data_IF_787437146847
#
_entry.id   IF_787437146847
#
_cell.length_a   1.000
_cell.length_b   1.000
_cell.length_c   1.000
_cell.angle_alpha   90.00
_cell.angle_beta   90.00
_cell.angle_gamma   90.00
#
_symmetry.space_group_name_H-M   'P 1'
#
loop_
_entity.id
_entity.type
_entity.pdbx_description
1 polymer ?
#
# COMPACT_ATOMS: atom_id res chain seq x y z
N UNK A 1 25.24 -35.13 -42.58
CA UNK A 1 24.03 -34.74 -42.66
C UNK A 1 22.82 -34.43 -41.64
N UNK A 2 23.58 -34.97 -40.37
CA UNK A 2 22.90 -35.21 -38.83
C UNK A 2 22.87 -33.94 -37.69
N UNK A 3 24.29 -33.09 -38.50
CA UNK A 3 24.03 -31.80 -37.54
C UNK A 3 23.27 -30.74 -37.51
N UNK A 4 22.24 -30.84 -38.76
CA UNK A 4 21.29 -29.72 -38.88
C UNK A 4 19.82 -30.21 -38.55
N UNK A 5 19.68 -30.89 -39.09
CA UNK A 5 18.00 -32.11 -38.52
C UNK A 5 18.17 -31.62 -36.93
N UNK A 6 19.32 -32.08 -35.90
CA UNK A 6 19.05 -32.04 -34.18
C UNK A 6 18.65 -30.53 -34.00
N UNK A 7 19.04 -29.20 -34.65
CA UNK A 7 18.84 -27.92 -34.40
C UNK A 7 17.72 -27.48 -34.59
N UNK A 8 17.07 -28.21 -36.32
CA UNK A 8 15.46 -28.23 -36.81
C UNK A 8 14.57 -28.87 -35.58
N UNK A 9 14.50 -30.17 -35.02
CA UNK A 9 14.25 -30.47 -33.73
C UNK A 9 14.30 -29.89 -32.38
N UNK A 10 15.13 -29.20 -32.21
CA UNK A 10 15.23 -28.16 -31.10
C UNK A 10 14.05 -27.22 -31.35
N UNK A 11 14.48 -26.44 -32.65
CA UNK A 11 13.76 -24.74 -32.99
C UNK A 11 12.20 -25.85 -33.17
N UNK A 12 11.80 -27.00 -33.85
CA UNK A 12 10.54 -27.19 -34.04
C UNK A 12 9.66 -27.55 -32.16
N UNK A 13 11.08 -28.37 -31.03
CA UNK A 13 10.22 -28.52 -29.87
C UNK A 13 9.74 -26.69 -29.31
N UNK A 14 11.13 -25.93 -29.38
CA UNK A 14 10.86 -24.61 -28.72
C UNK A 14 10.00 -23.58 -29.49
N UNK A 15 9.69 -23.74 -30.77
CA UNK A 15 7.86 -23.21 -31.42
C UNK A 15 6.83 -24.04 -31.12
N UNK A 16 6.55 -25.47 -30.74
CA UNK A 16 5.72 -26.24 -30.17
C UNK A 16 5.43 -25.70 -28.50
N UNK A 17 6.70 -25.55 -27.63
CA UNK A 17 6.28 -25.15 -26.55
C UNK A 17 5.75 -23.73 -26.23
N UNK A 18 6.64 -23.23 -26.93
CA UNK A 18 6.03 -21.50 -27.26
C UNK A 18 4.51 -20.71 -27.70
N UNK A 19 4.25 -21.93 -28.75
CA UNK A 19 2.64 -21.99 -29.02
C UNK A 19 1.96 -23.12 -28.19
N UNK A 20 1.83 -23.87 -27.46
CA UNK A 20 1.51 -24.71 -26.69
C UNK A 20 1.47 -23.42 -25.37
N UNK A 21 2.00 -23.04 -25.35
CA UNK A 21 1.86 -21.79 -24.45
C UNK A 21 1.61 -20.35 -24.76
N UNK A 22 1.01 -20.21 -26.11
CA UNK A 22 0.31 -19.06 -26.48
C UNK A 22 -1.29 -19.03 -26.78
N UNK A 23 -1.68 -20.32 -26.72
CA UNK A 23 -2.95 -20.91 -26.94
C UNK A 23 -3.54 -21.60 -25.98
N UNK A 24 -4.65 -20.24 -25.35
CA UNK A 24 -5.22 -20.59 -23.94
C UNK A 24 -4.55 -20.55 -22.58
N UNK A 25 -3.91 -19.93 -22.61
CA UNK A 25 -3.40 -19.19 -21.23
C UNK A 25 -4.17 -19.45 -20.02
N UNK A 26 -5.45 -20.08 -19.91
CA UNK A 26 -6.06 -20.39 -18.72
C UNK A 26 -5.77 -21.72 -17.73
N UNK A 27 -5.06 -22.68 -18.58
CA UNK A 27 -5.08 -24.19 -18.12
C UNK A 27 -3.55 -24.86 -18.08
N UNK A 28 -2.55 -24.03 -18.24
CA UNK A 28 -0.80 -24.73 -18.15
C UNK A 28 -0.73 -24.82 -16.77
N UNK A 29 -1.66 -24.38 -15.93
CA UNK A 29 -0.26 -24.19 -14.35
C UNK A 29 -1.98 -24.86 -13.27
N UNK A 30 -2.99 -24.91 -13.88
CA UNK A 30 -4.12 -25.34 -13.06
C UNK A 30 -4.53 -24.36 -11.84
N UNK A 31 -4.53 -22.94 -12.47
CA UNK A 31 -4.86 -22.14 -12.08
C UNK A 31 -6.59 -21.95 -12.09
N UNK A 32 -7.03 -21.22 -11.28
CA UNK A 32 -8.56 -21.22 -10.99
C UNK A 32 -8.87 -19.88 -10.42
N UNK A 33 -9.62 -18.76 -11.60
CA UNK A 33 -9.98 -17.75 -10.91
C UNK A 33 -10.48 -17.23 -9.66
N UNK A 34 -10.48 -16.61 -8.37
CA UNK A 34 -10.45 -17.04 -7.20
C UNK A 34 -10.89 -15.08 -6.72
N UNK A 35 -11.48 -15.26 -5.19
CA UNK A 35 -11.46 -14.14 -4.49
C UNK A 35 -10.19 -13.51 -3.88
N UNK A 36 -9.40 -12.66 -3.38
CA UNK A 36 -8.59 -12.47 -2.55
C UNK A 36 -8.67 -11.15 -1.99
N UNK A 37 -8.59 -11.40 -0.58
CA UNK A 37 -8.74 -10.10 0.35
C UNK A 37 -7.34 -9.99 0.64
N UNK A 38 -6.65 -8.76 0.30
CA UNK A 38 -5.74 -7.67 1.34
C UNK A 38 -6.17 -6.53 2.60
N UNK A 39 -5.54 -6.65 3.23
CA UNK A 39 -5.67 -5.71 4.54
C UNK A 39 -4.18 -4.96 4.38
N UNK A 40 -4.77 -3.55 4.55
CA UNK A 40 -3.52 -2.28 4.80
C UNK A 40 -4.21 -1.37 4.97
N UNK A 41 -2.94 -0.90 6.02
CA UNK A 41 -2.92 0.57 6.83
C UNK A 41 -2.66 1.82 6.06
N UNK A 42 -3.58 2.47 6.14
CA UNK A 42 -3.67 3.81 5.48
C UNK A 42 -3.89 5.44 6.88
N UNK A 43 -3.02 5.68 6.55
CA UNK A 43 -3.44 7.14 7.43
C UNK A 43 -4.49 8.25 6.75
N UNK A 44 -5.62 8.12 8.27
CA UNK A 44 -6.77 8.85 7.89
C UNK A 44 -7.19 10.05 8.38
N UNK A 45 -5.96 10.24 9.53
CA UNK A 45 -6.20 11.67 10.03
C UNK A 45 -4.94 12.28 11.30
N UNK A 46 -4.46 13.25 11.40
CA UNK A 46 -3.93 13.84 12.40
C UNK A 46 -4.98 14.22 13.30
N UNK A 47 -4.02 13.41 14.89
CA UNK A 47 -4.57 14.05 15.74
C UNK A 47 -4.14 15.67 16.01
N UNK A 48 -5.33 16.98 16.19
CA UNK A 48 -4.66 18.18 16.85
C UNK A 48 -6.02 18.61 17.61
N UNK A 49 -5.11 19.02 19.02
CA UNK A 49 -6.13 19.03 20.37
C UNK A 49 -6.46 18.21 20.92
N UNK A 50 -5.92 16.88 20.79
CA UNK A 50 -6.97 15.71 21.12
C UNK A 50 -8.23 15.04 20.05
N UNK A 51 -8.20 16.25 19.30
CA UNK A 51 -9.84 15.77 17.95
C UNK A 51 -8.94 14.90 17.02
N UNK A 52 -9.62 13.87 15.97
CA UNK A 52 -9.48 13.80 14.69
C UNK A 52 -9.42 14.98 14.07
N UNK A 53 -8.62 15.38 13.25
CA UNK A 53 -8.51 16.44 12.11
C UNK A 53 -8.46 15.57 10.70
N UNK A 54 -9.08 15.24 9.85
CA UNK A 54 -8.95 15.14 8.25
C UNK A 54 -8.64 16.15 7.69
N UNK A 55 -8.66 17.22 7.73
CA UNK A 55 -8.48 18.67 7.33
C UNK A 55 -9.26 18.45 5.90
N UNK A 56 -10.47 18.47 6.37
CA UNK A 56 -11.73 18.67 5.37
C UNK A 56 -11.66 17.37 4.30
N UNK A 57 -10.72 16.29 4.39
CA UNK A 57 -10.41 15.14 3.13
C UNK A 57 -12.13 14.22 3.34
N UNK A 58 -12.78 14.20 2.39
CA UNK A 58 -13.57 13.07 2.39
C UNK A 58 -13.17 11.60 2.84
N UNK A 59 -14.73 11.14 3.51
CA UNK A 59 -14.17 9.53 3.89
C UNK A 59 -13.76 8.50 3.05
N UNK A 60 -14.05 9.08 1.56
CA UNK A 60 -13.92 8.01 0.73
C UNK A 60 -12.57 7.98 -0.04
N UNK A 61 -11.82 9.36 0.66
CA UNK A 61 -10.57 9.52 -0.30
C UNK A 61 -9.37 8.74 0.45
N UNK A 62 -9.01 7.56 0.55
CA UNK A 62 -8.33 7.08 1.20
C UNK A 62 -6.75 7.16 1.00
N UNK A 63 -6.39 7.39 0.12
CA UNK A 63 -5.09 7.51 -0.08
C UNK A 63 -4.52 9.05 0.26
N UNK A 64 -5.27 10.06 0.46
CA UNK A 64 -4.98 11.76 0.18
C UNK A 64 -4.48 12.30 1.78
N UNK A 65 -4.62 11.47 2.31
CA UNK A 65 -3.54 12.33 4.07
C UNK A 65 -2.63 11.23 3.85
N UNK A 66 -2.14 9.86 3.33
CA UNK A 66 -0.47 9.63 3.26
C UNK A 66 0.19 10.44 2.11
N UNK A 67 -0.73 11.35 1.39
CA UNK A 67 0.06 12.41 0.23
C UNK A 67 -0.12 13.51 0.76
N UNK A 68 -0.87 13.97 1.62
CA UNK A 68 -0.57 15.05 2.74
C UNK A 68 0.47 15.12 3.30
N UNK A 69 0.70 13.98 4.35
CA UNK A 69 1.81 14.01 5.25
C UNK A 69 3.56 13.84 4.31
N UNK A 70 3.50 13.35 3.33
CA UNK A 70 4.53 13.05 2.35
C UNK A 70 4.70 14.43 1.94
N UNK A 71 4.04 14.92 1.48
CA UNK A 71 3.92 16.49 0.69
C UNK A 71 5.01 17.69 1.79
N UNK A 72 3.62 17.32 3.07
CA UNK A 72 4.43 18.41 3.80
C UNK A 72 5.80 17.87 5.00
N UNK A 73 5.85 16.53 4.98
CA UNK A 73 6.87 16.20 6.16
C UNK A 73 7.85 15.16 5.45
N UNK A 74 7.94 14.76 4.47
CA UNK A 74 8.48 14.02 3.31
C UNK A 74 8.71 12.72 3.89
N UNK A 75 7.67 12.22 4.72
CA UNK A 75 7.90 10.84 4.71
C UNK A 75 6.36 10.00 4.25
N UNK A 76 6.75 9.01 4.16
CA UNK A 76 5.84 7.84 3.86
C UNK A 76 5.57 6.41 4.64
N UNK A 77 4.50 5.73 5.07
CA UNK A 77 4.23 4.89 5.42
C UNK A 77 3.85 3.87 4.29
N UNK A 78 5.00 2.52 4.56
CA UNK A 78 4.19 1.36 4.07
C UNK A 78 3.83 0.69 4.86
N UNK A 79 2.40 0.14 4.20
CA UNK A 79 2.00 -0.90 5.43
C UNK A 79 1.80 -0.46 6.68
N UNK A 80 1.87 -1.48 7.66
CA UNK A 80 2.10 -1.64 9.39
C UNK A 80 3.51 -1.83 9.74
N UNK A 81 4.80 -1.81 8.88
CA UNK A 81 6.04 -1.88 9.05
C UNK A 81 7.25 -1.41 8.73
N UNK A 82 6.92 0.06 7.85
CA UNK A 82 7.87 0.87 7.49
C UNK A 82 7.72 1.72 7.48
N UNK A 83 8.85 3.18 7.50
CA UNK A 83 8.89 4.43 7.14
C UNK A 83 10.30 5.09 6.28
N UNK A 84 10.12 5.39 5.29
CA UNK A 84 11.06 5.93 4.38
C UNK A 84 10.55 7.26 4.01
N UNK A 85 11.83 7.95 3.85
CA UNK A 85 11.57 9.20 3.36
C UNK A 85 12.33 9.32 1.48
N UNK A 86 11.32 9.74 0.47
CA UNK A 86 11.63 9.25 -1.03
C UNK A 86 12.61 10.52 -1.01
N UNK A 87 14.09 10.28 -2.04
CA UNK A 87 14.84 11.02 -2.80
C UNK A 87 14.67 10.83 -4.15
N UNK A 88 13.91 9.96 -4.22
CA UNK A 88 13.60 9.74 -5.63
C UNK A 88 14.84 8.53 -6.63
N UNK A 89 14.17 8.27 -7.68
CA UNK A 89 15.01 6.85 -8.56
C UNK A 89 15.58 5.75 -7.69
N UNK A 90 14.15 5.45 -7.11
CA UNK A 90 14.70 4.27 -5.68
C UNK A 90 16.08 4.58 -5.02
N UNK A 91 16.10 5.82 -4.44
CA UNK A 91 17.03 6.20 -3.50
C UNK A 91 16.10 6.69 -2.34
N UNK A 92 16.61 6.44 -1.15
CA UNK A 92 15.46 6.96 -0.08
C UNK A 92 16.49 7.87 1.00
N UNK A 93 16.55 8.98 1.33
CA UNK A 93 17.02 9.66 1.92
C UNK A 93 16.84 9.01 3.31
N UNK A 94 17.56 9.69 4.73
CA UNK A 94 17.46 9.02 5.94
C UNK A 94 17.03 9.78 6.78
N UNK A 95 16.33 9.52 7.91
CA UNK A 95 15.50 10.14 8.89
C UNK A 95 16.05 9.74 9.88
N UNK A 96 16.47 11.21 10.59
CA UNK A 96 16.77 11.21 12.31
C UNK A 96 15.36 11.20 13.06
N UNK A 97 15.00 10.31 14.13
CA UNK A 97 14.13 10.21 14.93
C UNK A 97 14.46 10.50 16.23
N UNK A 98 14.06 11.50 16.96
CA UNK A 98 14.43 12.58 18.45
C UNK A 98 13.41 11.91 19.25
N UNK A 99 12.62 11.20 19.28
CA UNK A 99 11.60 11.11 20.47
C UNK A 99 11.48 9.34 19.72
N UNK A 100 11.05 8.41 21.08
CA UNK A 100 10.83 7.63 21.15
C UNK A 100 9.16 7.41 20.44
N UNK A 101 8.90 6.22 19.79
CA UNK A 101 7.14 6.24 19.25
C UNK A 101 6.24 5.70 20.16
N UNK A 102 4.89 6.39 20.28
CA UNK A 102 4.12 5.91 20.85
C UNK A 102 2.78 5.29 20.27
N UNK A 103 2.46 4.09 20.12
CA UNK A 103 1.57 3.71 19.30
C UNK A 103 0.20 3.74 20.88
N UNK A 104 -0.81 3.95 20.58
CA UNK A 104 -2.05 3.93 20.73
C UNK A 104 -3.08 2.67 20.37
N UNK A 105 -3.62 1.46 20.36
CA UNK A 105 -4.30 0.78 20.16
C UNK A 105 -5.27 0.50 21.32
N UNK A 106 -6.40 0.74 21.20
CA UNK A 106 -7.86 1.13 21.46
C UNK A 106 -7.45 1.19 22.84
N UNK A 107 -7.10 2.57 23.42
CA UNK A 107 -6.77 3.06 24.49
C UNK A 107 -6.33 2.79 25.39
N UNK A 108 -4.97 1.89 25.41
CA UNK A 108 -3.88 1.20 25.38
C UNK A 108 -2.58 1.82 24.72
N UNK A 109 -1.74 2.19 25.63
CA UNK A 109 -0.08 2.88 25.35
C UNK A 109 0.86 2.05 25.02
N UNK A 110 1.71 1.91 23.78
CA UNK A 110 2.73 1.16 23.70
C UNK A 110 3.97 1.97 23.72
N UNK A 111 5.28 2.03 23.90
CA UNK A 111 6.34 3.18 23.70
C UNK A 111 7.34 2.24 23.42
N UNK A 112 7.89 2.42 21.45
CA UNK A 112 8.68 1.86 21.08
C UNK A 112 10.00 2.81 20.89
N UNK A 113 11.17 2.39 21.76
CA UNK A 113 12.46 2.93 21.60
C UNK A 113 12.88 3.32 20.34
N UNK A 114 13.21 4.75 19.90
CA UNK A 114 13.76 4.82 18.46
C UNK A 114 15.41 4.32 18.33
N UNK A 115 16.04 3.80 19.16
CA UNK A 115 17.15 2.75 18.88
C UNK A 115 16.75 1.92 18.26
N UNK A 116 15.48 1.03 18.29
CA UNK A 116 15.31 0.03 17.59
C UNK A 116 14.77 0.08 16.57
N UNK A 117 14.50 1.41 15.65
CA UNK A 117 14.28 1.55 14.52
C UNK A 117 15.18 1.34 13.55
N UNK A 118 15.30 0.28 12.93
CA UNK A 118 16.84 0.25 11.88
C UNK A 118 16.28 0.19 10.76
N UNK A 119 17.42 1.23 10.42
CA UNK A 119 17.64 1.19 8.65
C UNK A 119 17.30 -0.16 7.87
N UNK A 120 16.95 -0.23 6.91
CA UNK A 120 16.83 -1.34 6.26
C UNK A 120 17.26 -1.43 4.80
N UNK A 121 18.48 -1.48 4.25
CA UNK A 121 18.67 -1.49 2.64
C UNK A 121 18.20 -0.04 2.14
N UNK A 122 16.75 0.40 2.61
CA UNK A 122 16.00 1.10 1.77
C UNK A 122 15.25 1.86 2.64
N UNK A 123 14.67 1.64 3.62
CA UNK A 123 13.72 1.98 4.69
C UNK A 123 13.89 1.83 6.07
N UNK A 124 13.07 2.13 7.16
CA UNK A 124 13.09 1.99 8.53
C UNK A 124 12.22 1.07 9.18
N UNK A 125 12.79 -0.51 9.13
CA UNK A 125 11.60 -1.51 9.85
C UNK A 125 11.32 -0.51 11.05
N UNK A 126 9.61 -0.95 11.59
CA UNK A 126 9.16 -0.61 12.25
C UNK A 126 8.23 -1.92 13.06
N UNK A 127 9.09 -2.54 14.07
CA UNK A 127 8.68 -3.30 14.47
C UNK A 127 7.26 -2.94 15.57
N UNK A 128 6.27 -2.59 15.49
CA UNK A 128 5.20 -2.46 15.52
C UNK A 128 4.87 -2.96 16.84
N UNK A 129 4.57 -2.93 17.96
CA UNK A 129 3.92 -3.48 19.33
C UNK A 129 2.94 -4.50 19.21
N UNK A 130 2.09 -4.38 18.09
CA UNK A 130 0.75 -4.39 17.51
C UNK A 130 0.74 -4.23 16.10
N UNK A 131 0.60 -5.28 15.48
CA UNK A 131 0.29 -5.21 13.73
C UNK A 131 -0.99 -5.54 14.06
N UNK A 132 -1.90 -4.63 13.80
CA UNK A 132 -3.26 -4.14 13.98
C UNK A 132 -4.16 -4.88 12.24
N UNK A 133 -3.32 -5.26 11.03
CA UNK A 133 -3.64 -6.08 10.27
C UNK A 133 -4.03 -7.70 11.09
N UNK A 134 -3.48 -8.01 11.64
CA UNK A 134 -3.29 -9.45 12.54
C UNK A 134 -4.34 -9.50 13.55
N UNK A 135 -5.32 -8.16 14.04
CA UNK A 135 -6.12 -7.99 14.94
C UNK A 135 -7.48 -7.62 14.31
N UNK A 136 -8.76 -7.83 15.93
CA UNK A 136 -9.62 -7.04 15.31
C UNK A 136 -10.19 -5.51 15.34
N UNK A 137 -8.73 -4.96 15.58
CA UNK A 137 -8.33 -3.71 15.97
C UNK A 137 -8.72 -3.31 14.21
N UNK A 138 -9.38 -2.16 13.86
CA UNK A 138 -9.21 -1.39 13.04
C UNK A 138 -8.87 0.19 12.52
N UNK A 139 -8.29 0.24 14.14
CA UNK A 139 -6.82 1.94 14.05
C UNK A 139 -6.44 1.99 15.54
N UNK A 140 -5.59 2.47 14.79
CA UNK A 140 -4.24 2.75 15.74
C UNK A 140 -4.19 4.54 15.84
N UNK A 141 -3.39 5.30 16.83
CA UNK A 141 -2.23 5.95 16.26
C UNK A 141 -1.14 5.78 16.86
N UNK A 142 -0.58 6.80 16.23
CA UNK A 142 0.75 6.45 16.10
C UNK A 142 1.63 7.95 16.37
N UNK A 143 2.27 8.28 17.62
CA UNK A 143 2.98 9.68 17.57
C UNK A 143 4.78 9.35 17.71
N UNK A 144 5.26 9.80 15.88
CA UNK A 144 6.54 9.37 16.09
C UNK A 144 7.52 10.91 16.70
N UNK A 145 6.83 11.97 17.20
CA UNK A 145 6.99 12.93 17.82
C UNK A 145 8.42 13.80 16.62
N UNK A 146 9.14 14.06 16.52
CA UNK A 146 10.03 15.27 15.98
C UNK A 146 11.23 14.23 15.00
N UNK A 147 11.29 14.97 13.66
CA UNK A 147 12.15 13.98 12.51
C UNK A 147 13.19 15.08 12.07
N UNK A 148 14.01 14.86 11.33
CA UNK A 148 14.71 15.39 10.38
C UNK A 148 15.49 14.32 9.45
N UNK A 149 15.18 15.34 8.05
CA UNK A 149 15.44 14.27 6.88
C UNK A 149 16.85 15.03 6.65
N UNK A 150 18.13 14.08 6.58
CA UNK A 150 19.21 14.00 6.01
C UNK A 150 19.79 13.45 4.59
N UNK A 151 20.28 13.36 3.80
CA UNK A 151 20.86 12.76 2.79
C UNK A 151 21.68 12.00 3.69
N UNK A 152 22.91 11.35 2.93
CA UNK A 152 24.05 9.66 3.20
C UNK A 152 25.19 10.62 3.69
N UNK A 153 25.25 12.15 3.37
CA UNK A 153 26.45 13.01 3.78
C UNK A 153 26.32 14.06 5.05
N UNK A 154 24.87 13.26 5.50
CA UNK A 154 24.54 13.97 6.57
C UNK A 154 24.05 15.38 6.34
N UNK A 155 23.73 16.29 5.26
CA UNK A 155 23.46 17.68 4.69
C UNK A 155 21.71 17.41 5.19
N UNK A 156 21.18 18.78 5.89
CA UNK A 156 19.62 18.69 5.95
C UNK A 156 19.18 19.29 4.62
N UNK A 157 17.64 17.80 4.76
CA UNK A 157 17.35 18.52 3.28
C UNK A 157 15.89 18.33 4.08
N UNK A 158 15.22 18.29 5.08
CA UNK A 158 14.32 19.03 6.01
C UNK A 158 14.95 19.03 7.37
N UNK A 159 14.42 20.11 7.79
CA UNK A 159 14.97 20.62 9.07
C UNK A 159 13.49 20.15 9.80
N UNK A 160 14.72 19.78 11.43
CA UNK A 160 13.47 19.55 12.12
C UNK A 160 12.59 19.90 12.51
N UNK A 161 11.12 18.85 12.56
CA UNK A 161 9.75 19.24 12.69
C UNK A 161 9.15 18.22 13.40
N UNK A 162 7.97 18.50 14.36
CA UNK A 162 7.34 18.06 14.68
C UNK A 162 6.00 17.46 14.33
N UNK A 163 5.89 16.14 14.12
CA UNK A 163 4.77 15.59 13.28
C UNK A 163 3.92 15.09 13.92
N UNK A 164 2.50 15.86 14.05
CA UNK A 164 1.46 15.58 14.56
C UNK A 164 1.08 13.96 15.03
N UNK A 165 0.59 13.56 15.81
CA UNK A 165 -0.05 12.03 16.19
C UNK A 165 -1.09 11.87 15.06
N UNK A 166 -0.58 10.59 14.04
CA UNK A 166 -1.40 9.56 13.06
C UNK A 166 -2.23 9.13 13.47
N UNK A 167 -3.52 9.08 13.61
CA UNK A 167 -4.76 7.87 13.20
C UNK A 167 -4.28 7.22 11.79
N UNK A 168 -4.18 6.12 11.80
CA UNK A 168 -4.06 4.96 11.13
C UNK A 168 -5.24 4.18 10.93
N UNK A 169 -5.75 3.86 9.67
CA UNK A 169 -7.09 3.07 9.75
C UNK A 169 -6.55 1.87 8.93
N UNK A 170 -7.29 0.83 9.27
CA UNK A 170 -7.20 -0.81 8.41
C UNK A 170 -8.25 -0.46 7.40
N UNK A 171 -8.10 -0.60 5.67
CA UNK A 171 -8.42 -1.17 4.80
C UNK A 171 -8.64 -2.57 4.14
N UNK A 172 -9.37 -2.80 3.56
CA UNK A 172 -9.98 -3.91 2.50
C UNK A 172 -9.63 -3.79 1.40
N UNK A 173 -8.74 -4.39 0.83
CA UNK A 173 -9.07 -4.59 -0.92
C UNK A 173 -9.34 -5.81 -1.11
N UNK A 174 -10.80 -6.00 -1.54
CA UNK A 174 -11.19 -7.22 -2.04
C UNK A 174 -11.18 -7.40 -3.85
N UNK A 175 -10.42 -8.59 -4.23
CA UNK A 175 -10.32 -8.21 -5.74
C UNK A 175 -10.92 -9.94 -6.25
N UNK A 176 -11.02 -9.73 -7.17
CA UNK A 176 -11.46 -11.34 -7.74
C UNK A 176 -10.29 -11.14 -9.30
N UNK A 177 -9.52 -12.25 -8.99
CA UNK A 177 -7.71 -12.15 -10.06
C UNK A 177 -7.78 -13.34 -11.02
N UNK A 178 -7.90 -12.73 -11.96
CA UNK A 178 -8.55 -13.13 -13.03
C UNK A 178 -7.45 -14.00 -14.16
N UNK A 179 -6.11 -14.14 -13.64
CA UNK A 179 -4.66 -14.54 -14.14
C UNK A 179 -3.99 -15.04 -13.74
N UNK A 180 -3.19 -15.50 -13.60
CA UNK A 180 -2.06 -16.51 -13.09
C UNK A 180 -1.08 -15.33 -12.23
N UNK A 181 -0.86 -14.59 -13.23
CA UNK A 181 0.03 -13.58 -12.58
C UNK A 181 -0.34 -12.62 -11.54
N UNK A 182 -1.62 -12.56 -11.14
CA UNK A 182 -2.19 -11.52 -10.37
C UNK A 182 -2.49 -10.04 -10.99
N UNK A 183 -1.87 -9.69 -12.33
CA UNK A 183 -2.06 -8.29 -12.67
C UNK A 183 -3.47 -8.32 -13.53
N UNK A 184 -4.75 -8.96 -13.53
CA UNK A 184 -5.37 -9.27 -14.14
C UNK A 184 -5.91 -9.42 -12.99
N UNK A 185 -7.01 -8.36 -12.71
CA UNK A 185 -7.97 -8.65 -11.37
C UNK A 185 -9.32 -7.70 -11.37
N UNK A 186 -10.13 -8.13 -11.05
CA UNK A 186 -11.33 -6.70 -10.92
C UNK A 186 -11.47 -6.50 -9.07
N UNK A 187 -11.47 -5.23 -8.94
CA UNK A 187 -11.94 -4.71 -7.48
C UNK A 187 -13.28 -5.15 -7.31
N UNK A 188 -13.56 -5.49 -6.39
CA UNK A 188 -14.85 -5.41 -5.83
C UNK A 188 -15.54 -4.89 -4.50
N UNK A 189 -14.49 -4.01 -3.53
CA UNK A 189 -14.22 -3.42 -2.28
C UNK A 189 -12.97 -3.06 -2.20
N UNK A 190 -12.94 -1.35 -2.24
CA UNK A 190 -11.68 -0.89 -1.45
C UNK A 190 -12.23 0.40 -0.84
N UNK A 191 -11.89 0.39 0.35
CA UNK A 191 -12.62 0.61 1.55
C UNK A 191 -12.03 0.40 3.06
N UNK A 192 -12.59 1.23 3.77
CA UNK A 192 -12.22 1.33 5.22
C UNK A 192 -13.25 -0.27 6.22
N UNK A 193 -12.49 -0.58 6.90
CA UNK A 193 -12.51 -1.98 7.60
C UNK A 193 -13.33 -2.21 8.20
N UNK A 194 -14.18 -0.81 8.76
CA UNK A 194 -15.23 -0.70 9.78
C UNK A 194 -16.58 -0.67 8.63
N UNK A 195 -16.75 -0.24 7.35
CA UNK A 195 -17.64 -0.39 6.43
C UNK A 195 -17.40 -1.81 5.37
N UNK A 196 -16.49 -2.51 5.60
CA UNK A 196 -16.94 -3.69 4.91
C UNK A 196 -18.05 -4.58 5.22
N UNK A 197 -18.56 -5.18 4.34
CA UNK A 197 -20.23 -5.71 4.34
C UNK A 197 -19.65 -7.00 5.43
N UNK A 198 -20.43 -7.46 6.35
CA UNK A 198 -20.29 -8.77 6.60
C UNK A 198 -20.66 -10.23 5.82
N UNK A 199 -21.19 -10.03 5.15
CA UNK A 199 -21.70 -10.73 3.57
C UNK A 199 -21.00 -10.09 2.30
N UNK A 200 -19.92 -10.77 2.21
CA UNK A 200 -19.02 -9.93 1.28
C UNK A 200 -19.64 -10.26 -0.19
N UNK A 201 -20.72 -11.83 -0.33
CA UNK A 201 -21.15 -11.77 -1.86
C UNK A 201 -22.04 -11.21 -2.14
N UNK A 202 -22.31 -9.86 -1.54
CA UNK A 202 -23.43 -8.85 -1.91
C UNK A 202 -22.35 -7.45 -2.62
N UNK A 203 -21.39 -7.71 -2.44
CA UNK A 203 -20.24 -7.01 -3.43
C UNK A 203 -19.80 -6.98 -4.89
N UNK A 204 -20.56 -6.09 -5.45
CA UNK A 204 -20.83 -5.55 -6.58
C UNK A 204 -19.49 -5.13 -7.29
N UNK A 205 -18.81 -5.81 -8.37
CA UNK A 205 -17.96 -5.33 -9.07
C UNK A 205 -17.64 -3.37 -9.20
N UNK A 206 -16.60 -2.85 -8.47
CA UNK A 206 -16.68 -1.44 -8.98
C UNK A 206 -15.61 -1.41 -10.26
N UNK A 207 -15.85 -0.41 -10.90
CA UNK A 207 -15.97 -0.37 -12.21
C UNK A 207 -14.68 -0.31 -12.90
N UNK A 208 -14.79 -1.12 -14.43
CA UNK A 208 -13.50 -1.80 -14.72
C UNK A 208 -12.65 -1.70 -15.33
N UNK A 209 -12.53 -0.07 -15.30
CA UNK A 209 -10.77 0.34 -15.95
C UNK A 209 -10.76 1.89 -15.58
N UNK A 210 -9.68 2.78 -15.58
CA UNK A 210 -9.52 4.36 -16.04
C UNK A 210 -10.45 4.55 -16.90
N UNK A 211 -10.56 3.81 -17.79
CA UNK A 211 -11.87 3.87 -19.16
C UNK A 211 -13.37 4.75 -18.38
N UNK A 212 -13.54 3.67 -17.71
CA UNK A 212 -15.19 3.81 -16.97
C UNK A 212 -15.31 4.46 -15.98
N UNK A 213 -13.82 4.79 -15.08
CA UNK A 213 -14.05 5.89 -13.93
C UNK A 213 -13.90 7.33 -15.09
N UNK A 214 -13.03 7.90 -16.22
CA UNK A 214 -13.06 8.60 -17.14
C UNK A 214 -14.34 9.29 -17.41
N UNK A 215 -15.40 8.01 -18.39
CA UNK A 215 -16.56 7.82 -18.28
C UNK A 215 -17.65 8.51 -17.47
N UNK A 216 -17.60 8.51 -15.88
CA UNK A 216 -18.17 8.72 -14.87
C UNK A 216 -17.73 10.03 -14.88
N UNK A 217 -16.94 10.43 -14.56
CA UNK A 217 -16.01 11.58 -14.58
C UNK A 217 -16.98 12.70 -15.51
N UNK A 218 -16.34 12.64 -16.85
CA UNK A 218 -17.21 13.50 -18.12
C UNK A 218 -18.87 13.22 -17.87
N UNK A 219 -19.34 12.27 -17.65
CA UNK A 219 -20.81 12.41 -17.04
C UNK A 219 -21.66 13.58 -16.30
N UNK A 220 -20.29 13.02 -15.24
CA UNK A 220 -20.90 14.01 -13.81
C UNK A 220 -20.89 15.24 -14.42
N UNK A 221 -19.84 16.00 -15.22
CA UNK A 221 -19.43 17.06 -15.98
C UNK A 221 -20.52 18.07 -16.35
N UNK A 222 -21.59 16.94 -17.29
CA UNK A 222 -22.47 16.94 -18.16
C UNK A 222 -23.97 17.28 -17.44
N UNK A 223 -24.06 16.52 -16.16
CA UNK A 223 -25.02 17.23 -15.63
C UNK A 223 -25.23 18.37 -14.83
N UNK A 224 -24.16 19.47 -14.81
CA UNK A 224 -23.92 20.73 -13.99
C UNK A 224 -24.08 22.00 -15.18
#
# INVERSE_FOLDING_TARGET
MIKNSFKFIILIILVIITNACSSNSKSFWGFKPHFSTGTYIHSYAIIEDGKVNRMGIPKKDIDKMDSIINNKYGIQFIDDDRIYALKGSGKNYRIKFYNDFKMTVNGKEYIMSKEKIRYSAYDYDLELPVKITNTNYNEYILDIGEIEIIDTDGKIIRPKTKIPPILFKKTINRTYVNDITGSDYDVYYRGWAEDYPKDPSTLKKMYNSIEEMQKSFEESKKNK
#
